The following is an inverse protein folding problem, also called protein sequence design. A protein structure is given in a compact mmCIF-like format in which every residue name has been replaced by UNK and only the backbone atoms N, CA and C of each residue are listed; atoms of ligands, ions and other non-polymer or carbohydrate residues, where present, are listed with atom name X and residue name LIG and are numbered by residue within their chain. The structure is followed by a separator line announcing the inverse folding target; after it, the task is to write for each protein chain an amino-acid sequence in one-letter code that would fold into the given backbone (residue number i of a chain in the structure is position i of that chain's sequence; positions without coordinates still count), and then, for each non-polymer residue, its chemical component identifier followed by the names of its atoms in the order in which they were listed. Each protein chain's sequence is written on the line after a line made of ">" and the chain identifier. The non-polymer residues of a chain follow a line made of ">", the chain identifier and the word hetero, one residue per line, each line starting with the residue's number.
data_IF_750775227846
#
_entry.id   IF_750775227846
#
_cell.length_a   1.000
_cell.length_b   1.000
_cell.length_c   1.000
_cell.angle_alpha   90.00
_cell.angle_beta   90.00
_cell.angle_gamma   90.00
#
_symmetry.space_group_name_H-M   'P 1'
#
loop_
_entity.id
_entity.type
_entity.pdbx_description
1 polymer ?
#
# COMPACT_ATOMS: atom_id res chain seq x y z
N UNK A 1 -2.49 -18.68 -12.46
CA UNK A 1 -2.88 -18.83 -13.79
C UNK A 1 -2.49 -20.12 -14.32
N UNK A 2 -3.30 -21.71 -14.07
CA UNK A 2 -2.99 -22.94 -14.18
C UNK A 2 -2.66 -23.28 -15.51
N UNK A 3 -2.99 -22.45 -16.38
CA UNK A 3 -3.17 -23.26 -18.03
C UNK A 3 -2.23 -22.62 -18.75
N UNK A 4 -1.61 -21.70 -18.97
CA UNK A 4 -0.46 -21.46 -19.81
C UNK A 4 1.26 -22.27 -20.12
N UNK A 5 1.02 -23.29 -20.51
CA UNK A 5 2.55 -23.82 -20.51
C UNK A 5 3.27 -24.21 -21.38
N UNK A 6 2.52 -23.41 -22.86
CA UNK A 6 3.78 -23.27 -24.02
C UNK A 6 3.05 -21.87 -24.99
N UNK A 7 3.84 -21.49 -26.11
CA UNK A 7 3.53 -20.51 -26.76
C UNK A 7 2.41 -20.54 -27.01
N UNK A 8 1.82 -21.83 -28.17
CA UNK A 8 0.50 -22.28 -28.67
C UNK A 8 -0.93 -22.11 -28.05
N UNK A 9 -0.68 -22.78 -26.83
CA UNK A 9 -1.60 -21.96 -25.51
C UNK A 9 -2.07 -20.78 -25.18
N UNK A 10 -0.38 -20.09 -25.30
CA UNK A 10 -0.78 -18.59 -25.14
C UNK A 10 -1.52 -17.78 -26.26
N UNK A 11 -1.54 -18.54 -27.22
CA UNK A 11 -1.88 -17.62 -28.87
C UNK A 11 -3.53 -18.35 -28.92
N UNK A 12 -3.42 -18.87 -28.35
CA UNK A 12 -4.95 -19.43 -28.72
C UNK A 12 -5.86 -18.43 -27.55
N UNK A 13 -5.10 -18.34 -25.94
CA UNK A 13 -6.23 -17.85 -25.24
C UNK A 13 -6.04 -16.52 -26.01
N UNK A 14 -4.82 -15.67 -26.15
CA UNK A 14 -4.95 -14.06 -26.69
C UNK A 14 -6.29 -14.22 -27.48
N UNK A 15 -6.43 -15.26 -28.98
CA UNK A 15 -6.70 -15.18 -30.00
C UNK A 15 -8.35 -15.59 -29.32
N UNK A 16 -8.72 -16.31 -28.41
CA UNK A 16 -10.07 -15.90 -27.42
C UNK A 16 -10.29 -15.16 -26.89
N UNK A 17 -9.56 -14.27 -26.53
CA UNK A 17 -9.89 -13.07 -26.00
C UNK A 17 -9.84 -11.78 -26.92
N UNK A 18 -9.39 -11.48 -27.72
CA UNK A 18 -9.32 -11.02 -28.96
C UNK A 18 -10.63 -11.07 -29.80
N UNK A 19 -11.37 -12.08 -30.49
CA UNK A 19 -12.15 -12.27 -30.52
C UNK A 19 -13.58 -12.80 -29.78
N UNK A 20 -13.47 -12.01 -28.33
CA UNK A 20 -14.69 -11.80 -27.66
C UNK A 20 -15.23 -10.68 -27.60
N UNK A 21 -16.57 -11.05 -27.77
CA UNK A 21 -17.30 -9.47 -27.97
C UNK A 21 -16.87 -8.70 -26.67
N UNK A 22 -16.45 -7.81 -26.44
CA UNK A 22 -16.30 -6.69 -25.43
C UNK A 22 -17.39 -6.28 -25.10
N UNK A 23 -18.43 -6.16 -23.73
CA UNK A 23 -19.31 -5.14 -23.57
C UNK A 23 -18.80 -3.95 -22.66
N UNK A 24 -17.78 -2.94 -23.45
CA UNK A 24 -17.15 -1.79 -22.59
C UNK A 24 -18.08 -0.56 -22.51
N UNK A 25 -18.17 -0.50 -21.07
CA UNK A 25 -18.90 0.69 -20.72
C UNK A 25 -17.64 1.22 -20.21
N UNK A 26 -17.63 2.77 -21.12
CA UNK A 26 -16.85 4.35 -20.92
C UNK A 26 -17.91 4.87 -19.86
N UNK A 27 -17.71 5.28 -18.72
CA UNK A 27 -18.25 6.07 -18.12
C UNK A 27 -17.82 7.13 -18.65
N UNK A 28 -18.61 8.39 -18.56
CA UNK A 28 -18.42 10.30 -18.72
C UNK A 28 -17.13 10.44 -18.11
N UNK A 29 -16.15 11.11 -18.51
CA UNK A 29 -15.25 11.65 -17.88
C UNK A 29 -15.80 12.58 -16.75
N UNK A 30 -15.23 12.03 -15.56
CA UNK A 30 -15.50 12.91 -14.30
C UNK A 30 -15.06 14.68 -14.61
N UNK A 31 -15.55 15.71 -14.06
CA UNK A 31 -15.31 17.05 -13.72
C UNK A 31 -13.87 17.01 -12.44
N UNK A 32 -14.07 16.53 -11.60
CA UNK A 32 -13.29 16.33 -10.72
C UNK A 32 -12.02 15.20 -10.62
N UNK A 33 -11.18 15.13 -10.83
CA UNK A 33 -9.96 14.16 -11.19
C UNK A 33 -9.52 13.51 -9.80
N UNK A 34 -9.16 15.32 -8.74
CA UNK A 34 -8.44 14.66 -7.59
C UNK A 34 -9.50 13.96 -6.95
N UNK A 35 -10.43 13.76 -6.76
CA UNK A 35 -11.80 13.22 -5.62
C UNK A 35 -11.79 11.40 -6.26
N UNK A 36 -11.81 11.08 -7.48
CA UNK A 36 -11.95 9.87 -8.38
C UNK A 36 -10.46 9.34 -7.88
N UNK A 37 -9.91 9.96 -8.36
CA UNK A 37 -8.25 9.75 -7.88
C UNK A 37 -8.10 9.11 -7.11
N UNK A 38 -8.71 9.64 -5.87
CA UNK A 38 -8.53 9.67 -4.64
C UNK A 38 -9.70 7.81 -3.77
N UNK A 39 -10.68 8.18 -4.70
CA UNK A 39 -11.51 7.41 -4.32
C UNK A 39 -10.82 5.85 -4.56
N UNK A 40 -10.40 5.87 -5.75
CA UNK A 40 -9.74 4.64 -6.28
C UNK A 40 -8.53 4.18 -6.36
N UNK A 41 -7.32 5.33 -5.07
CA UNK A 41 -5.79 4.96 -4.27
C UNK A 41 -6.38 4.47 -3.07
N UNK A 42 -7.89 4.58 -2.24
CA UNK A 42 -8.30 3.82 -1.31
C UNK A 42 -8.47 2.57 -1.40
N UNK A 43 -9.15 2.06 -2.69
CA UNK A 43 -9.65 0.84 -2.91
C UNK A 43 -9.37 0.02 -3.30
N UNK A 44 -7.67 0.45 -3.30
CA UNK A 44 -6.66 -0.21 -4.21
C UNK A 44 -5.33 -0.17 -3.38
N UNK A 45 -5.41 0.31 -2.06
CA UNK A 45 -4.04 0.42 -1.06
C UNK A 45 -4.54 0.34 0.17
N UNK A 46 -6.27 0.48 0.93
CA UNK A 46 -6.37 0.76 2.31
C UNK A 46 -6.98 -0.23 2.28
N UNK A 47 -7.09 -0.80 3.34
CA UNK A 47 -8.11 -2.19 4.36
C UNK A 47 -9.16 -2.00 3.55
N UNK A 48 -10.52 -3.18 3.36
CA UNK A 48 -11.45 -3.10 2.94
C UNK A 48 -12.33 -1.96 4.12
N UNK A 49 -11.90 -2.37 5.30
CA UNK A 49 -12.84 -1.50 6.27
C UNK A 49 -11.89 -0.59 7.12
N UNK A 50 -12.40 0.49 7.41
CA UNK A 50 -11.39 1.47 7.90
C UNK A 50 -11.81 1.09 9.28
N UNK A 51 -10.60 1.74 10.61
CA UNK A 51 -10.71 1.68 11.60
C UNK A 51 -11.64 2.58 12.19
N UNK A 52 -11.78 3.24 12.03
CA UNK A 52 -13.08 4.64 12.10
C UNK A 52 -14.40 3.85 12.15
N UNK A 53 -14.37 2.65 11.49
CA UNK A 53 -16.04 2.07 11.17
C UNK A 53 -16.20 1.12 12.27
N UNK A 54 -15.43 1.10 13.07
CA UNK A 54 -15.51 0.06 14.12
C UNK A 54 -15.75 0.71 15.07
N UNK A 55 -17.26 0.35 15.52
CA UNK A 55 -18.07 1.09 16.41
C UNK A 55 -17.92 0.41 17.77
N UNK A 56 -18.10 -0.71 18.18
CA UNK A 56 -18.21 -1.10 19.26
C UNK A 56 -17.47 -2.74 19.40
N UNK A 57 -16.55 -3.07 20.30
CA UNK A 57 -16.37 -4.41 20.85
C UNK A 57 -17.01 -4.99 21.85
N UNK A 58 -18.40 -5.59 21.66
CA UNK A 58 -18.91 -5.66 22.95
C UNK A 58 -18.60 -7.12 24.12
N UNK A 59 -19.03 -6.57 25.61
CA UNK A 59 -18.40 -7.98 26.07
C UNK A 59 -19.47 -9.04 25.59
N UNK A 60 -18.21 -9.69 25.33
CA UNK A 60 -18.25 -11.62 24.17
C UNK A 60 -17.67 -11.57 23.42
N UNK A 61 -16.85 -10.58 22.84
CA UNK A 61 -16.03 -10.37 21.45
C UNK A 61 -16.40 -10.31 20.36
N UNK A 62 -17.48 -9.95 20.19
CA UNK A 62 -17.98 -9.41 19.10
C UNK A 62 -18.19 -7.91 18.74
N UNK A 63 -17.23 -7.71 16.99
CA UNK A 63 -17.29 -6.84 16.41
C UNK A 63 -18.32 -6.33 15.82
N UNK A 64 -18.75 -4.64 15.74
CA UNK A 64 -19.92 -3.90 15.33
C UNK A 64 -18.66 -3.08 14.36
N UNK A 65 -19.45 -2.92 13.47
CA UNK A 65 -19.07 -1.86 12.39
C UNK A 65 -19.60 -1.48 11.68
N UNK A 66 -19.97 0.11 11.53
CA UNK A 66 -21.23 0.77 10.74
C UNK A 66 -20.30 1.32 8.76
N UNK A 67 -21.59 0.89 8.27
CA UNK A 67 -21.46 1.03 6.99
C UNK A 67 -22.95 1.75 6.12
N UNK A 68 -22.32 2.45 5.25
CA UNK A 68 -23.24 3.37 4.33
C UNK A 68 -23.45 2.01 3.90
N UNK A 69 -25.57 2.18 3.75
CA UNK A 69 -25.83 1.23 2.27
C UNK A 69 -26.47 2.08 1.60
N UNK A 70 -25.48 1.97 0.15
CA UNK A 70 -25.77 2.96 -0.56
C UNK A 70 -27.21 2.16 -0.85
N UNK A 71 -27.95 1.31 -1.14
CA UNK A 71 -29.56 0.94 -1.48
C UNK A 71 -30.44 1.47 -1.19
N UNK A 72 -30.04 2.07 0.71
CA UNK A 72 -31.11 2.69 1.30
C UNK A 72 -30.75 4.28 1.52
N UNK A 73 -29.21 4.25 1.54
CA UNK A 73 -28.62 5.72 1.60
C UNK A 73 -28.65 5.76 3.35
N UNK A 74 -28.67 5.15 3.77
CA UNK A 74 -28.58 5.03 5.50
C UNK A 74 -27.17 4.46 5.94
N UNK A 75 -26.82 4.96 7.17
CA UNK A 75 -25.77 4.55 7.91
C UNK A 75 -26.43 3.24 8.74
N UNK A 76 -26.22 1.98 8.72
CA UNK A 76 -25.96 0.49 9.05
C UNK A 76 -25.12 0.29 9.76
N UNK A 77 -25.43 -0.78 11.10
CA UNK A 77 -24.37 -1.42 11.79
C UNK A 77 -24.53 -2.52 11.67
N UNK A 78 -23.51 -3.35 11.44
CA UNK A 78 -23.10 -5.17 11.48
C UNK A 78 -22.34 -5.57 12.67
N UNK A 79 -22.93 -6.33 12.70
CA UNK A 79 -22.20 -7.30 14.35
C UNK A 79 -21.96 -8.66 13.55
N UNK A 80 -20.51 -8.87 13.81
CA UNK A 80 -19.97 -10.30 13.62
C UNK A 80 -19.14 -11.15 14.83
N UNK A 81 -18.98 -12.20 14.57
CA UNK A 81 -18.02 -12.69 15.68
C UNK A 81 -16.60 -12.51 14.74
N UNK A 82 -15.46 -12.31 16.03
CA UNK A 82 -13.80 -12.00 15.23
C UNK A 82 -13.55 -12.83 13.98
N UNK A 83 -13.88 -14.43 14.51
CA UNK A 83 -13.34 -15.49 13.07
C UNK A 83 -14.12 -14.89 11.90
N UNK A 84 -15.26 -14.62 11.51
CA UNK A 84 -16.44 -14.23 10.58
C UNK A 84 -16.00 -12.98 9.89
N UNK A 85 -15.30 -12.07 10.91
CA UNK A 85 -14.67 -10.69 10.51
C UNK A 85 -13.33 -11.25 9.78
N UNK A 86 -12.35 -11.85 10.14
CA UNK A 86 -10.72 -12.30 9.90
C UNK A 86 -11.60 -12.72 8.66
N UNK A 87 -12.63 -13.41 8.60
CA UNK A 87 -12.87 -14.47 6.99
C UNK A 87 -13.35 -13.34 5.89
N UNK A 88 -14.12 -12.68 5.88
CA UNK A 88 -14.48 -11.32 4.95
C UNK A 88 -12.97 -10.67 4.62
N UNK A 89 -12.21 -10.62 5.93
CA UNK A 89 -11.18 -9.34 5.38
C UNK A 89 -9.65 -10.16 4.67
N UNK A 90 -9.96 -11.55 5.01
CA UNK A 90 -8.78 -12.67 4.03
C UNK A 90 -9.16 -12.54 2.55
N UNK A 91 -10.70 -12.71 1.87
CA UNK A 91 -11.37 -12.71 0.81
C UNK A 91 -10.67 -11.51 0.39
N UNK A 92 -10.35 -10.52 1.11
CA UNK A 92 -9.73 -8.94 -0.01
C UNK A 92 -8.06 -9.06 0.27
N UNK A 93 -7.68 -10.48 0.01
CA UNK A 93 -5.71 -10.77 0.54
C UNK A 93 -5.52 -10.89 -1.66
N UNK A 94 -4.98 -10.20 -2.19
CA UNK A 94 -4.59 -10.98 -3.33
C UNK A 94 -3.45 -12.00 -3.00
N UNK A 95 -3.85 -13.10 -4.51
CA UNK A 95 -2.62 -13.71 -4.08
C UNK A 95 -1.06 -13.59 -4.23
N UNK A 96 -0.57 -14.52 -3.54
CA UNK A 96 0.90 -13.98 -3.03
C UNK A 96 1.60 -14.02 -5.10
N UNK A 97 2.02 -12.62 -4.93
CA UNK A 97 2.45 -12.32 -6.24
C UNK A 97 1.74 -11.60 -7.41
N UNK A 98 0.22 -11.39 -6.84
CA UNK A 98 -0.81 -10.52 -7.67
C UNK A 98 -0.51 -9.50 -7.62
N UNK A 99 -0.05 -8.66 -8.96
CA UNK A 99 0.02 -7.24 -8.95
C UNK A 99 -1.42 -6.46 -8.72
N UNK A 100 -1.82 -5.83 -7.95
CA UNK A 100 -3.46 -4.89 -8.10
C UNK A 100 -3.21 -3.82 -8.75
N UNK A 101 -1.65 -2.72 -9.17
CA UNK A 101 -1.36 -2.52 -9.93
C UNK A 101 -0.55 -2.71 -10.81
N UNK A 102 -0.97 -2.85 -11.88
CA UNK A 102 -0.30 -3.32 -13.22
C UNK A 102 -0.15 -2.32 -14.66
N UNK A 103 0.95 -2.25 -14.99
CA UNK A 103 1.51 -1.16 -15.88
C UNK A 103 1.31 -1.49 -17.26
N UNK A 104 0.53 -1.03 -18.45
CA UNK A 104 0.87 -1.92 -19.72
C UNK A 104 0.97 -0.38 -20.44
N UNK A 105 1.15 -0.99 -21.92
CA UNK A 105 1.67 -0.11 -23.07
C UNK A 105 2.48 1.12 -22.58
N UNK A 106 2.38 2.25 -22.86
CA UNK A 106 3.61 3.16 -22.60
C UNK A 106 3.38 3.26 -21.08
N UNK A 107 2.78 2.65 -20.35
CA UNK A 107 2.88 2.77 -18.82
C UNK A 107 3.85 1.59 -18.03
N UNK A 108 4.23 0.67 -18.86
CA UNK A 108 5.04 -0.50 -18.76
C UNK A 108 6.57 0.02 -18.34
N UNK A 109 6.65 -0.70 -17.15
CA UNK A 109 8.24 -0.30 -16.85
C UNK A 109 9.17 -0.23 -17.58
N UNK A 110 9.55 -0.99 -19.12
CA UNK A 110 10.29 -1.17 -19.59
C UNK A 110 9.98 0.61 -20.82
N UNK A 111 9.01 0.70 -21.26
CA UNK A 111 8.58 1.81 -22.03
C UNK A 111 8.63 2.72 -21.43
N UNK A 112 8.05 3.28 -19.93
CA UNK A 112 7.67 4.18 -19.72
C UNK A 112 8.67 5.12 -19.47
N UNK A 113 10.01 5.02 -19.45
CA UNK A 113 10.97 6.40 -19.59
C UNK A 113 10.87 7.16 -20.68
N UNK A 114 10.76 6.19 -21.49
CA UNK A 114 11.05 6.55 -22.82
C UNK A 114 9.79 7.32 -23.61
N UNK A 115 8.35 6.49 -23.15
CA UNK A 115 7.29 6.90 -23.70
C UNK A 115 6.33 8.03 -23.12
N UNK A 116 6.76 8.00 -21.87
CA UNK A 116 5.93 9.03 -21.06
C UNK A 116 5.98 10.49 -21.28
N UNK A 117 7.52 10.78 -21.30
CA UNK A 117 7.91 12.43 -21.93
C UNK A 117 7.55 12.65 -23.45
N UNK A 118 6.88 11.48 -24.40
CA UNK A 118 6.44 11.71 -25.28
C UNK A 118 4.83 11.90 -25.20
N UNK A 119 3.99 11.27 -24.33
CA UNK A 119 2.62 11.44 -23.76
C UNK A 119 2.35 12.84 -23.47
N UNK A 120 3.04 13.36 -22.22
CA UNK A 120 3.49 14.66 -21.89
C UNK A 120 3.29 15.71 -22.86
N UNK A 121 4.30 15.77 -23.62
CA UNK A 121 4.50 16.46 -24.80
C UNK A 121 3.39 16.78 -25.59
N UNK A 122 2.67 15.60 -26.37
CA UNK A 122 2.02 15.54 -26.95
C UNK A 122 0.27 16.36 -26.12
N UNK A 123 0.21 15.92 -25.32
CA UNK A 123 -0.93 16.99 -24.13
C UNK A 123 -0.44 18.02 -23.39
N UNK A 124 0.84 19.05 -24.36
CA UNK A 124 1.01 20.25 -23.64
C UNK A 124 1.56 20.09 -21.68
N UNK A 125 1.86 19.08 -21.34
CA UNK A 125 1.93 19.24 -19.50
C UNK A 125 2.69 19.04 -19.84
N UNK A 126 3.51 20.37 -18.58
CA UNK A 126 4.81 20.12 -17.92
C UNK A 126 4.89 18.97 -17.00
N UNK A 127 6.28 18.67 -16.89
CA UNK A 127 6.78 17.58 -16.36
C UNK A 127 6.75 18.21 -14.74
N UNK A 128 6.61 18.12 -13.87
CA UNK A 128 6.76 18.70 -12.65
C UNK A 128 7.91 17.86 -12.03
N UNK A 129 9.30 18.45 -11.82
CA UNK A 129 10.54 17.94 -11.45
C UNK A 129 9.89 17.00 -10.11
N UNK A 130 11.00 15.38 -9.80
CA UNK A 130 10.47 14.83 -9.10
C UNK A 130 10.54 15.38 -7.77
N UNK A 131 9.40 14.90 -6.57
CA UNK A 131 10.05 15.97 -5.25
C UNK A 131 11.58 15.51 -5.00
N UNK A 132 12.30 16.24 -4.28
CA UNK A 132 13.51 16.05 -3.52
C UNK A 132 12.87 14.80 -1.56
N UNK A 133 13.67 14.02 -2.26
CA UNK A 133 13.30 13.16 -0.96
C UNK A 133 13.57 13.71 -0.15
N UNK A 134 13.02 13.54 1.07
CA UNK A 134 13.53 14.00 2.59
C UNK A 134 14.82 13.44 3.19
N UNK A 135 15.36 14.14 3.49
CA UNK A 135 16.44 13.90 3.89
C UNK A 135 16.21 13.07 5.34
N UNK A 136 17.29 12.54 5.68
CA UNK A 136 17.28 11.34 6.92
C UNK A 136 16.51 12.43 7.95
N UNK A 137 17.24 13.04 8.31
CA UNK A 137 16.89 13.89 9.60
C UNK A 137 15.58 14.78 9.18
N UNK A 138 14.82 14.89 8.04
CA UNK A 138 13.74 15.53 7.70
C UNK A 138 12.62 14.14 8.04
N UNK A 139 13.08 12.97 7.50
CA UNK A 139 12.28 11.96 7.92
C UNK A 139 12.39 11.39 9.46
N UNK A 140 13.25 11.43 9.54
CA UNK A 140 12.61 11.27 11.18
C UNK A 140 12.39 12.34 12.63
N UNK A 141 12.47 13.38 11.91
CA UNK A 141 11.50 14.77 12.82
C UNK A 141 10.21 14.39 12.14
N UNK A 142 10.00 14.14 11.28
CA UNK A 142 8.45 13.69 10.59
C UNK A 142 7.49 12.28 11.49
N UNK A 143 8.37 11.45 11.74
CA UNK A 143 8.18 10.32 12.21
C UNK A 143 8.32 10.38 13.73
N UNK A 144 8.99 10.61 14.36
CA UNK A 144 9.50 11.28 15.87
C UNK A 144 9.18 12.59 16.53
N UNK A 145 8.90 13.10 15.73
CA UNK A 145 8.76 14.66 16.35
C UNK A 145 10.10 15.54 16.85
N UNK A 146 11.38 14.86 16.47
CA UNK A 146 12.42 15.06 17.53
C UNK A 146 13.34 15.06 16.00
N UNK A 147 14.30 16.05 16.04
CA UNK A 147 15.29 16.33 15.20
C UNK A 147 16.51 15.83 15.93
N UNK A 148 16.62 14.58 14.98
CA UNK A 148 18.28 13.70 15.42
C UNK A 148 19.67 14.62 15.29
N UNK A 149 19.24 16.01 14.89
CA UNK A 149 20.73 16.89 15.20
C UNK A 149 20.54 17.84 15.70
N UNK A 150 19.23 17.88 17.34
CA UNK A 150 18.68 18.63 18.09
C UNK A 150 19.54 18.12 18.99
N UNK A 151 20.19 18.70 19.98
CA UNK A 151 20.53 17.94 21.25
C UNK A 151 19.68 18.30 22.08
N UNK A 152 18.93 17.46 22.86
CA UNK A 152 17.91 16.95 24.08
C UNK A 152 18.23 17.55 24.75
N UNK A 153 19.24 17.90 25.24
CA UNK A 153 19.48 18.36 26.49
C UNK A 153 20.30 19.83 26.85
N UNK A 154 20.68 20.38 25.56
CA UNK A 154 21.30 21.37 25.47
C UNK A 154 20.71 22.52 24.05
N UNK A 155 19.86 22.06 23.37
CA UNK A 155 19.30 22.18 21.99
C UNK A 155 19.92 22.62 20.90
N UNK A 156 21.57 22.27 21.21
CA UNK A 156 22.56 22.91 20.53
C UNK A 156 22.43 22.00 19.01
N UNK A 157 22.97 22.29 18.06
CA UNK A 157 23.26 21.97 16.94
C UNK A 157 23.97 20.33 16.63
N UNK A 158 23.67 19.28 16.52
CA UNK A 158 24.68 18.23 16.57
C UNK A 158 25.41 17.95 15.03
N UNK A 159 26.49 17.49 15.46
CA UNK A 159 26.69 17.36 13.56
C UNK A 159 27.01 15.66 13.39
N UNK A 160 26.46 15.43 12.24
CA UNK A 160 27.12 13.92 12.05
C UNK A 160 28.25 13.63 11.80
N UNK A 161 29.08 12.77 12.67
CA UNK A 161 30.61 12.61 12.47
C UNK A 161 30.43 11.18 11.46
N UNK A 162 29.94 9.75 11.87
CA UNK A 162 29.93 8.90 11.37
C UNK A 162 28.67 7.77 11.73
N UNK A 163 28.51 6.90 10.98
CA UNK A 163 27.47 5.98 11.38
C UNK A 163 28.11 3.98 11.85
N UNK A 164 27.94 3.95 12.76
CA UNK A 164 28.14 2.58 13.42
C UNK A 164 26.88 1.88 13.26
N UNK A 165 27.07 0.83 11.98
CA UNK A 165 26.20 -0.24 11.97
C UNK A 165 26.09 -1.04 13.54
N UNK A 166 24.89 -1.39 13.93
CA UNK A 166 24.59 -1.94 15.43
C UNK A 166 24.88 -3.44 15.19
N UNK A 167 24.78 -4.44 15.71
CA UNK A 167 25.02 -5.51 15.90
C UNK A 167 23.85 -6.21 15.43
N UNK A 168 24.12 -7.73 14.70
CA UNK A 168 23.03 -7.86 14.19
C UNK A 168 21.79 -8.49 15.19
N UNK A 169 20.68 -8.43 15.14
CA UNK A 169 19.31 -9.15 15.82
C UNK A 169 19.81 -10.66 16.59
N UNK A 170 20.50 -11.51 15.69
CA UNK A 170 20.90 -12.57 16.01
C UNK A 170 22.35 -12.75 16.97
N UNK A 171 23.10 -11.57 16.47
CA UNK A 171 24.14 -11.69 17.95
C UNK A 171 23.62 -10.76 19.22
N UNK A 172 22.76 -9.84 19.15
CA UNK A 172 22.23 -9.37 20.55
C UNK A 172 21.50 -10.81 20.92
N UNK A 173 20.43 -11.17 20.33
CA UNK A 173 20.00 -12.60 21.39
C UNK A 173 20.80 -13.16 21.21
N UNK A 174 21.99 -13.60 21.12
CA UNK A 174 23.21 -14.90 21.48
C UNK A 174 23.85 -13.84 22.76
N UNK A 175 24.11 -12.60 22.97
CA UNK A 175 24.92 -12.18 23.69
C UNK A 175 23.71 -11.77 25.52
N UNK A 176 22.26 -11.91 24.84
CA UNK A 176 21.35 -11.80 25.55
C UNK A 176 21.19 -13.51 26.40
N UNK A 177 21.40 -14.13 25.70
CA UNK A 177 21.61 -15.83 26.34
C UNK A 177 22.87 -16.23 27.24
N UNK A 178 23.69 -15.61 26.48
CA UNK A 178 25.12 -15.93 27.09
C UNK A 178 25.04 -15.13 28.76
N UNK A 179 24.58 -14.11 28.87
CA UNK A 179 24.47 -13.04 29.92
C UNK A 179 23.51 -13.50 30.74
N UNK A 180 22.59 -14.30 30.52
CA UNK A 180 21.32 -15.15 31.22
C UNK A 180 21.86 -16.12 31.89
N UNK A 181 22.83 -17.11 31.10
CA UNK A 181 23.44 -18.54 31.31
C UNK A 181 24.50 -18.16 32.54
N UNK A 182 24.64 -16.67 32.26
CA UNK A 182 26.14 -16.25 33.57
C UNK A 182 25.70 -15.62 34.73
N UNK A 183 24.26 -15.77 34.25
CA UNK A 183 23.13 -14.93 36.17
C UNK A 183 22.82 -16.07 36.37
N UNK A 184 22.83 -17.15 36.30
CA UNK A 184 21.88 -18.54 37.10
C UNK A 184 23.43 -19.72 37.33
N UNK A 185 24.49 -19.51 37.10
CA UNK A 185 25.94 -19.69 37.49
C UNK A 185 25.75 -19.01 39.04
#
# INVERSE_FOLDING_TARGET
>A
CPYIRNKTDWSRFLSSQCNRRWKLHFAKKTNHIKPTMNYLGRYLKRPPISASRLSHYAKGGMITFNYLDHRTGTTDSLTLSPEEMIRRIVEHYPDKHFKMIRYYGFLSMRRRGEALPRVYAALGMTIEAAPKMPEYAAMLKGYVKVDPYECILCESRLVFTNFRVGNSVNDLVTHAIVQSELRVA
#
